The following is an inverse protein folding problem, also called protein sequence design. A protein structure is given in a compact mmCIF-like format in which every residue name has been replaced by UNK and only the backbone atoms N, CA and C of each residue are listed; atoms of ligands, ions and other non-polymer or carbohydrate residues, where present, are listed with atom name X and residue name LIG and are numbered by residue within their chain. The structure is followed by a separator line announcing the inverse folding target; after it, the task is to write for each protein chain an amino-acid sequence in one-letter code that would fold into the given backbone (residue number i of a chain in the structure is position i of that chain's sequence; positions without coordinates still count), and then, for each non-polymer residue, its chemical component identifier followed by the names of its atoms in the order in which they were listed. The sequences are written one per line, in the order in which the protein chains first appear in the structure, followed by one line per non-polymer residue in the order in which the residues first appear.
data_IF_510404775807
#
_entry.id   IF_510404775807
#
_cell.length_a   1.000
_cell.length_b   1.000
_cell.length_c   1.000
_cell.angle_alpha   90.00
_cell.angle_beta   90.00
_cell.angle_gamma   90.00
#
_symmetry.space_group_name_H-M   'P 1'
#
loop_
_entity.id
_entity.type
_entity.pdbx_description
1 polymer ?
#
# COMPACT_ATOMS: atom_id res chain seq x y z
N UNK A 1 -4.24 8.91 -25.99
CA UNK A 1 -4.25 7.48 -25.26
C UNK A 1 -3.88 8.61 -23.48
N UNK A 2 -4.69 7.13 -22.93
CA UNK A 2 -5.11 7.78 -21.27
C UNK A 2 -3.42 7.56 -20.93
N UNK A 3 -2.44 8.14 -20.10
CA UNK A 3 -1.56 7.53 -18.94
C UNK A 3 -1.99 6.74 -18.25
N UNK A 4 -1.51 5.83 -17.99
CA UNK A 4 -1.47 4.08 -17.56
C UNK A 4 -1.21 4.42 -16.15
N UNK A 5 -1.05 5.24 -15.43
CA UNK A 5 -0.75 5.53 -13.87
C UNK A 5 -1.88 6.68 -13.68
N UNK A 6 -2.74 7.25 -14.35
CA UNK A 6 -3.82 8.23 -14.10
C UNK A 6 -4.98 7.75 -13.31
N UNK A 7 -5.48 8.41 -12.57
CA UNK A 7 -6.49 7.86 -11.46
C UNK A 7 -7.75 9.00 -11.71
N UNK A 8 -8.72 9.32 -11.61
CA UNK A 8 -9.76 10.15 -11.19
C UNK A 8 -11.00 9.30 -10.20
N UNK A 9 -11.01 10.13 -9.04
CA UNK A 9 -11.89 10.28 -7.95
C UNK A 9 -13.00 11.36 -7.87
N UNK A 10 -13.98 11.29 -8.33
CA UNK A 10 -15.06 11.74 -8.48
C UNK A 10 -15.52 12.49 -6.59
N UNK A 11 -15.48 13.31 -6.16
CA UNK A 11 -15.72 13.39 -4.80
C UNK A 11 -17.51 14.43 -4.73
N UNK A 12 -18.17 13.07 -4.00
CA UNK A 12 -19.58 13.75 -4.15
C UNK A 12 -19.94 14.95 -3.12
N UNK A 13 -20.47 15.85 -3.87
CA UNK A 13 -20.85 17.17 -3.20
C UNK A 13 -21.25 17.64 -1.58
N UNK A 14 -22.77 15.97 -1.21
CA UNK A 14 -23.35 16.51 -0.10
C UNK A 14 -22.79 15.43 0.90
N UNK A 15 -21.20 14.80 0.94
CA UNK A 15 -20.45 14.44 1.81
C UNK A 15 -19.58 14.90 2.11
N UNK A 16 -19.37 16.18 1.44
CA UNK A 16 -17.92 16.84 1.52
C UNK A 16 -17.87 17.98 1.72
N UNK A 17 -18.66 18.73 3.27
CA UNK A 17 -19.33 20.28 3.72
C UNK A 17 -18.31 20.98 3.47
N UNK A 18 -17.23 20.69 3.14
CA UNK A 18 -16.20 21.50 3.88
C UNK A 18 -15.09 21.93 2.78
N UNK A 19 -15.53 21.56 1.29
CA UNK A 19 -14.47 21.92 0.86
C UNK A 19 -14.93 22.20 -0.56
N UNK A 20 -14.73 23.05 -1.81
CA UNK A 20 -14.72 23.35 -2.45
C UNK A 20 -14.96 22.33 -4.06
N UNK A 21 -13.12 20.94 -3.75
CA UNK A 21 -13.12 20.39 -4.34
C UNK A 21 -13.50 19.43 -5.42
N UNK A 22 -14.32 19.08 -6.40
CA UNK A 22 -15.12 18.34 -6.83
C UNK A 22 -14.45 16.67 -7.25
N UNK A 23 -13.38 16.52 -7.08
CA UNK A 23 -12.20 15.50 -7.93
C UNK A 23 -10.95 15.87 -7.44
N UNK A 24 -10.65 14.25 -7.35
CA UNK A 24 -8.99 14.11 -7.08
C UNK A 24 -8.51 13.65 -8.60
N UNK A 25 -7.42 14.08 -8.59
CA UNK A 25 -6.90 13.30 -9.73
C UNK A 25 -5.50 13.02 -9.66
N UNK A 26 -4.95 11.54 -9.60
CA UNK A 26 -4.01 11.41 -9.33
C UNK A 26 -2.79 11.03 -10.34
N UNK A 27 -1.83 10.73 -10.90
CA UNK A 27 -1.04 10.79 -12.13
C UNK A 27 0.31 10.21 -11.40
N UNK A 28 1.44 9.79 -12.29
CA UNK A 28 2.74 9.31 -12.52
C UNK A 28 3.58 10.61 -11.56
N UNK A 29 3.04 11.85 -12.09
CA UNK A 29 3.99 13.07 -11.54
C UNK A 29 3.58 13.48 -9.83
N UNK A 30 3.96 12.62 -8.84
CA UNK A 30 3.86 13.54 -7.48
C UNK A 30 3.43 14.59 -7.43
N UNK A 31 4.92 15.59 -8.22
CA UNK A 31 4.20 16.81 -7.78
C UNK A 31 2.73 17.72 -8.31
N UNK A 32 2.14 17.07 -9.53
CA UNK A 32 0.75 16.94 -9.49
C UNK A 32 -0.06 16.58 -8.50
N UNK A 33 -0.14 15.50 -8.38
CA UNK A 33 -0.47 14.71 -7.61
C UNK A 33 -0.62 15.15 -6.12
N UNK A 34 0.55 15.22 -5.23
CA UNK A 34 0.48 16.04 -3.86
C UNK A 34 -0.33 17.94 -4.20
N UNK A 35 -0.45 18.83 -5.11
CA UNK A 35 -0.87 19.80 -5.36
C UNK A 35 -3.12 19.06 -5.44
N UNK A 36 -3.31 17.66 -6.50
CA UNK A 36 -4.23 17.54 -6.48
C UNK A 36 -5.15 17.28 -4.77
N UNK A 37 -3.92 16.69 -3.95
CA UNK A 37 -4.58 15.79 -2.74
C UNK A 37 -4.26 17.45 -1.62
N UNK A 38 -3.67 18.34 -1.87
CA UNK A 38 -3.19 19.52 -1.02
C UNK A 38 -4.88 20.47 -0.78
N UNK A 39 -5.63 19.94 -2.26
CA UNK A 39 -7.36 20.67 -1.90
C UNK A 39 -7.87 20.39 -1.06
N UNK A 40 -7.54 18.79 -0.71
CA UNK A 40 -8.64 18.24 0.28
C UNK A 40 -7.53 18.16 1.61
N UNK A 41 -6.61 18.52 1.50
CA UNK A 41 -5.62 17.99 3.05
C UNK A 41 -4.17 18.65 2.74
N UNK A 42 -3.57 19.68 3.24
CA UNK A 42 -2.06 19.80 2.98
C UNK A 42 -1.56 18.66 3.96
N UNK A 43 -1.81 18.10 4.82
CA UNK A 43 -1.58 17.38 5.52
C UNK A 43 -0.77 16.06 4.97
N UNK A 44 -2.01 15.67 4.57
CA UNK A 44 -1.98 14.56 3.17
C UNK A 44 -0.72 14.38 1.96
N UNK A 45 -1.19 16.03 1.43
CA UNK A 45 -0.07 16.24 0.27
C UNK A 45 1.26 15.44 0.92
N UNK A 46 1.25 16.37 1.84
CA UNK A 46 3.09 16.18 2.70
C UNK A 46 3.57 15.12 2.95
N UNK A 47 2.59 13.75 3.41
CA UNK A 47 2.73 12.38 3.32
C UNK A 47 2.86 11.42 2.23
N UNK A 48 2.13 11.92 0.99
CA UNK A 48 1.65 10.98 0.35
C UNK A 48 2.93 9.73 -0.59
N UNK A 49 4.04 10.71 -0.66
CA UNK A 49 5.22 10.04 -0.80
C UNK A 49 5.55 9.11 0.48
N UNK A 50 5.94 9.38 1.53
CA UNK A 50 6.02 8.31 2.18
C UNK A 50 4.81 7.57 2.46
N UNK A 51 3.66 7.25 1.84
CA UNK A 51 2.14 6.58 2.33
C UNK A 51 2.47 5.50 1.30
N UNK A 52 2.92 6.12 -0.04
CA UNK A 52 3.60 5.07 -1.04
C UNK A 52 4.25 4.39 -0.93
N UNK A 53 5.86 4.79 0.05
CA UNK A 53 6.96 3.73 0.27
C UNK A 53 6.70 2.76 0.93
N UNK A 54 5.62 2.80 1.58
CA UNK A 54 4.94 2.24 2.40
C UNK A 54 4.09 0.96 2.05
N UNK A 55 3.74 1.72 1.36
CA UNK A 55 2.52 0.49 0.40
C UNK A 55 3.44 -1.05 -0.34
N UNK A 56 4.59 -0.05 -1.12
CA UNK A 56 5.46 -0.82 -1.86
C UNK A 56 6.53 -1.71 -0.37
N UNK A 57 6.41 -1.64 0.45
CA UNK A 57 6.95 -2.65 1.70
C UNK A 57 5.91 -4.05 1.97
N UNK A 58 4.74 -3.56 1.66
CA UNK A 58 3.48 -4.00 2.30
C UNK A 58 3.33 -4.74 0.60
N UNK A 59 3.69 -4.78 -0.22
CA UNK A 59 3.76 -5.49 -1.86
C UNK A 59 4.62 -6.33 -1.18
N UNK A 60 5.72 -5.95 -1.50
CA UNK A 60 7.53 -6.91 -1.01
C UNK A 60 6.84 -8.22 -0.33
N UNK A 61 6.01 -7.61 1.07
CA UNK A 61 6.01 -8.76 2.25
C UNK A 61 5.00 -9.60 1.85
N UNK A 62 3.74 -9.36 0.62
CA UNK A 62 2.78 -9.67 0.58
C UNK A 62 3.44 -11.05 -0.88
N UNK A 63 4.12 -10.32 -1.68
CA UNK A 63 4.69 -11.24 -2.59
C UNK A 63 5.78 -12.51 -1.64
N UNK A 64 6.44 -12.44 -0.78
CA UNK A 64 7.02 -13.29 0.14
C UNK A 64 6.03 -14.25 0.45
N UNK A 65 4.85 -13.51 0.81
CA UNK A 65 3.77 -14.53 1.19
C UNK A 65 3.33 -15.41 0.56
N UNK A 66 2.99 -15.40 -0.69
CA UNK A 66 2.44 -15.23 -1.76
C UNK A 66 3.16 -16.59 -2.61
N UNK A 67 4.47 -16.19 -2.98
CA UNK A 67 5.45 -16.95 -3.35
C UNK A 67 5.79 -18.63 -2.40
N UNK A 68 5.64 -18.40 -1.11
CA UNK A 68 6.18 -19.31 -0.01
C UNK A 68 4.65 -20.19 0.28
N UNK A 69 5.47 -21.66 0.56
CA UNK A 69 4.51 -22.33 1.01
C UNK A 69 3.89 -21.91 2.63
N UNK A 70 2.69 -21.76 2.79
CA UNK A 70 2.00 -21.74 4.38
C UNK A 70 2.69 -22.83 5.35
N UNK A 71 2.87 -22.49 6.61
CA UNK A 71 3.34 -23.25 7.41
C UNK A 71 2.29 -24.29 7.42
N UNK A 72 2.34 -25.61 7.78
CA UNK A 72 1.51 -26.83 8.06
C UNK A 72 2.08 -27.29 9.33
N UNK A 73 1.18 -26.92 10.40
CA UNK A 73 0.75 -27.44 12.16
C UNK A 73 0.30 -28.53 12.00
N UNK A 74 -0.10 -29.76 11.11
CA UNK A 74 -0.98 -30.97 10.57
C UNK A 74 0.34 -31.86 10.29
N UNK A 75 1.22 -31.49 9.83
CA UNK A 75 2.48 -32.26 9.72
C UNK A 75 3.15 -33.30 10.41
N UNK A 76 3.32 -34.30 10.27
CA UNK A 76 3.67 -35.47 11.40
C UNK A 76 5.36 -35.25 11.09
N UNK A 77 5.82 -33.93 10.91
CA UNK A 77 6.84 -33.71 10.80
C UNK A 77 7.87 -33.10 12.12
N UNK A 78 8.90 -33.43 12.57
CA UNK A 78 9.28 -32.74 14.02
C UNK A 78 9.50 -31.32 14.02
N UNK A 79 9.30 -31.14 15.14
CA UNK A 79 9.01 -29.74 15.38
C UNK A 79 10.21 -28.42 14.83
N UNK A 80 11.04 -29.10 14.96
CA UNK A 80 12.27 -27.81 14.22
C UNK A 80 11.63 -27.93 12.85
N UNK A 81 11.23 -28.88 11.62
CA UNK A 81 10.78 -28.66 10.80
C UNK A 81 9.46 -27.87 10.27
N UNK A 82 9.05 -27.74 11.42
CA UNK A 82 7.74 -26.86 11.52
C UNK A 82 7.89 -25.44 12.06
N UNK A 83 9.00 -25.09 12.96
CA UNK A 83 9.72 -23.62 12.93
C UNK A 83 10.06 -23.05 12.23
N UNK A 84 10.54 -23.81 10.98
CA UNK A 84 11.42 -23.63 9.95
C UNK A 84 10.68 -23.21 9.15
N UNK A 85 9.17 -23.75 8.56
CA UNK A 85 8.53 -23.08 8.29
C UNK A 85 7.73 -21.64 8.12
N UNK A 86 8.11 -21.17 9.60
CA UNK A 86 7.92 -19.72 9.76
C UNK A 86 8.86 -18.95 9.20
N UNK A 87 9.76 -19.36 8.57
CA UNK A 87 10.57 -18.45 7.85
C UNK A 87 10.29 -17.27 6.92
N UNK A 88 9.75 -17.39 5.96
CA UNK A 88 8.79 -17.16 4.83
C UNK A 88 7.77 -15.25 5.70
N UNK A 89 7.34 -15.83 7.05
CA UNK A 89 6.65 -15.05 7.67
C UNK A 89 7.00 -13.65 8.55
N UNK A 90 8.58 -14.52 8.91
CA UNK A 90 9.76 -13.31 9.24
C UNK A 90 10.08 -12.71 8.42
N UNK A 91 10.61 -13.08 7.25
CA UNK A 91 11.08 -12.65 5.82
C UNK A 91 9.92 -11.14 5.60
N UNK A 92 8.83 -11.73 5.74
CA UNK A 92 7.84 -10.53 5.28
C UNK A 92 7.47 -9.93 6.01
N UNK A 93 7.33 -10.18 7.49
CA UNK A 93 7.61 -9.07 8.83
C UNK A 93 8.98 -8.05 8.73
N UNK A 94 10.11 -8.38 8.35
CA UNK A 94 11.52 -7.86 8.11
C UNK A 94 11.08 -6.76 7.33
N UNK A 95 10.65 -7.12 6.08
CA UNK A 95 10.16 -5.87 4.73
C UNK A 95 9.28 -5.37 5.12
N UNK A 96 8.71 -5.18 6.18
CA UNK A 96 7.27 -4.15 6.25
C UNK A 96 8.27 -3.23 7.44
N UNK A 97 9.11 -3.87 7.76
CA UNK A 97 9.18 -2.98 9.45
C UNK A 97 10.76 -2.20 8.41
N UNK A 98 11.69 -2.37 7.73
CA UNK A 98 12.93 -2.16 6.97
C UNK A 98 11.88 -0.62 6.15
#
# INVERSE_FOLDING_TARGET
MREPYSSFTPVHANRWTCQPSQYLMLSSDLKLSQAEIAKFSTKDAENYEKYGERLDKYVKAINILLDNRPPNWSSNQGYLQKLKSFRPILDALLAVKT
#
